data_IF_433039234364
#
_entry.id   IF_433039234364
#
_cell.length_a   1.000
_cell.length_b   1.000
_cell.length_c   1.000
_cell.angle_alpha   90.00
_cell.angle_beta   90.00
_cell.angle_gamma   90.00
#
_symmetry.space_group_name_H-M   'P 1'
#
loop_
_entity.id
_entity.type
_entity.pdbx_description
1 polymer ?
#
# COMPACT_ATOMS: atom_id res chain seq x y z
N UNK A 1 0.56 -24.29 -0.56
CA UNK A 1 0.01 -22.85 -0.87
C UNK A 1 0.37 -23.01 -2.93
N UNK A 2 -0.54 -23.07 -3.76
CA UNK A 2 -0.01 -23.08 -4.58
C UNK A 2 0.78 -21.21 -5.17
N UNK A 3 1.77 -21.57 -5.75
CA UNK A 3 3.07 -20.27 -6.05
C UNK A 3 2.02 -18.75 -6.47
N UNK A 4 1.38 -18.93 -7.55
CA UNK A 4 -0.11 -18.27 -7.57
C UNK A 4 -0.64 -17.41 -6.78
N UNK A 5 -1.07 -18.57 -5.90
CA UNK A 5 -2.33 -17.87 -4.93
C UNK A 5 -0.88 -16.56 -3.90
N UNK A 6 0.05 -17.19 -3.57
CA UNK A 6 1.15 -16.52 -2.71
C UNK A 6 1.31 -15.32 -3.20
N UNK A 7 1.70 -14.69 -4.53
CA UNK A 7 1.34 -13.52 -5.73
C UNK A 7 0.50 -12.40 -5.61
N UNK A 8 -0.94 -13.45 -5.32
CA UNK A 8 -1.82 -12.49 -5.15
C UNK A 8 -1.98 -11.26 -3.34
N UNK A 9 -1.49 -12.79 -2.70
CA UNK A 9 -1.14 -12.30 -0.56
C UNK A 9 -0.66 -11.02 -1.09
N UNK A 10 1.12 -11.47 -1.96
CA UNK A 10 1.99 -10.09 -2.41
C UNK A 10 1.48 -9.15 -2.20
N UNK A 11 0.71 -9.15 -3.62
CA UNK A 11 0.00 -7.94 -4.20
C UNK A 11 -0.63 -7.03 -3.30
N UNK A 12 -1.75 -7.87 -2.71
CA UNK A 12 -2.75 -7.44 -1.85
C UNK A 12 -1.63 -6.55 -0.35
N UNK A 13 -0.74 -7.41 0.05
CA UNK A 13 -0.24 -6.70 0.93
C UNK A 13 0.74 -5.10 0.64
N UNK A 14 1.27 -5.59 -0.55
CA UNK A 14 2.06 -4.06 -1.04
C UNK A 14 0.88 -2.88 -1.45
N UNK A 15 -0.18 -3.40 -2.15
CA UNK A 15 -1.66 -2.15 -2.13
C UNK A 15 -1.37 -1.73 -0.71
N UNK A 16 -1.97 -2.61 0.66
CA UNK A 16 -2.08 -2.11 1.78
C UNK A 16 -1.31 -1.77 2.54
N UNK A 17 -0.14 -2.10 1.97
CA UNK A 17 1.54 -1.27 2.88
C UNK A 17 1.62 0.10 2.32
N UNK A 18 1.14 0.54 1.04
CA UNK A 18 1.42 1.49 0.40
C UNK A 18 0.06 2.52 1.13
N UNK A 19 -0.56 1.94 1.11
CA UNK A 19 -2.01 3.14 1.56
C UNK A 19 -1.73 3.19 3.06
N UNK A 20 -1.22 2.35 3.84
CA UNK A 20 -0.82 2.75 5.39
C UNK A 20 0.30 3.31 5.55
N UNK A 21 1.05 3.37 4.57
CA UNK A 21 2.47 4.44 4.64
C UNK A 21 1.93 5.52 4.48
N UNK A 22 1.02 6.06 3.21
CA UNK A 22 0.69 7.33 2.63
C UNK A 22 -0.62 7.40 4.08
N UNK A 23 -1.58 6.96 4.47
CA UNK A 23 -2.03 7.60 5.70
C UNK A 23 -1.26 8.36 7.12
N UNK A 24 -0.63 7.03 7.33
CA UNK A 24 0.28 7.35 8.54
C UNK A 24 1.25 8.75 8.14
N UNK A 25 1.57 8.90 6.84
CA UNK A 25 2.98 9.81 6.28
C UNK A 25 1.64 11.28 7.00
N UNK A 26 0.45 11.35 6.45
CA UNK A 26 -0.10 12.41 6.39
C UNK A 26 -1.13 12.93 7.78
N UNK A 27 -0.92 12.30 8.71
CA UNK A 27 -1.15 12.44 10.04
C UNK A 27 0.07 13.35 11.00
N UNK A 28 -0.78 14.20 11.47
CA UNK A 28 0.37 15.64 12.24
C UNK A 28 0.23 14.77 14.01
N UNK A 29 1.67 14.78 13.95
CA UNK A 29 1.62 14.82 15.58
C UNK A 29 1.88 15.86 16.19
N UNK A 30 1.35 16.80 16.91
CA UNK A 30 1.90 18.02 17.90
C UNK A 30 3.31 17.73 18.72
N UNK A 31 4.28 18.81 18.30
CA UNK A 31 5.18 18.12 19.08
C UNK A 31 5.19 18.89 20.54
N UNK A 32 6.26 18.37 21.09
CA UNK A 32 6.29 18.93 22.68
C UNK A 32 6.25 20.09 22.80
N UNK A 33 7.09 20.50 22.12
CA UNK A 33 7.48 22.21 21.94
C UNK A 33 6.68 23.00 21.26
N UNK A 34 6.43 24.18 22.20
CA UNK A 34 5.41 25.24 21.15
C UNK A 34 5.42 25.50 20.14
N UNK A 35 5.95 25.10 19.30
CA UNK A 35 6.19 25.86 17.67
C UNK A 35 7.20 24.80 17.26
N UNK A 36 6.66 23.70 17.23
CA UNK A 36 6.84 22.23 16.47
C UNK A 36 6.07 21.68 15.82
N UNK A 37 6.06 20.61 14.37
CA UNK A 37 5.31 19.76 14.00
C UNK A 37 5.73 18.97 13.94
N UNK A 38 5.54 17.86 14.10
CA UNK A 38 6.45 16.55 13.73
C UNK A 38 5.49 15.53 12.99
N UNK A 39 6.03 15.37 12.06
CA UNK A 39 5.47 13.59 11.39
C UNK A 39 5.57 12.41 12.43
N UNK A 40 4.83 11.51 12.03
CA UNK A 40 5.17 10.23 12.62
C UNK A 40 6.40 9.64 12.78
N UNK A 41 7.03 9.89 11.44
CA UNK A 41 8.42 9.80 10.97
C UNK A 41 9.46 10.40 11.79
N UNK A 42 8.96 11.34 12.92
CA UNK A 42 10.18 11.96 13.93
C UNK A 42 10.54 13.45 12.53
N UNK A 43 10.03 13.87 11.73
CA UNK A 43 10.45 14.89 10.96
C UNK A 43 10.26 15.91 11.79
N UNK A 44 10.70 16.80 12.27
CA UNK A 44 10.43 18.37 12.68
C UNK A 44 10.46 19.66 11.81
N UNK A 45 9.61 20.53 11.82
CA UNK A 45 9.46 21.63 11.20
C UNK A 45 9.54 22.67 12.39
N UNK A 46 10.49 23.88 12.48
CA UNK A 46 10.43 25.00 13.39
C UNK A 46 9.04 25.54 12.78
N UNK A 47 7.73 26.04 13.50
CA UNK A 47 6.99 27.28 13.25
C UNK A 47 7.60 28.37 14.09
N UNK A 48 7.49 29.80 13.12
CA UNK A 48 7.64 31.22 13.17
C UNK A 48 6.94 31.92 13.55
N UNK A 49 6.06 32.43 14.42
CA UNK A 49 4.53 32.88 14.93
C UNK A 49 3.32 32.65 14.66
N UNK A 50 2.26 32.62 15.92
CA UNK A 50 1.13 31.82 15.88
C UNK A 50 0.08 32.25 15.05
N UNK A 51 0.00 33.15 13.65
CA UNK A 51 -0.53 33.14 12.37
C UNK A 51 -0.08 32.09 11.63
N UNK A 52 1.44 31.91 11.91
CA UNK A 52 1.81 31.19 10.39
C UNK A 52 1.91 29.96 10.92
N UNK A 53 1.87 29.30 12.10
CA UNK A 53 1.68 28.38 12.67
C UNK A 53 1.05 26.78 11.68
N UNK A 54 -0.25 27.58 11.64
CA UNK A 54 -1.44 26.23 10.56
C UNK A 54 -0.61 26.79 9.66
N UNK A 55 -0.61 27.43 8.58
CA UNK A 55 -0.16 27.59 7.65
C UNK A 55 0.72 26.69 7.23
N UNK A 56 2.32 26.94 8.01
CA UNK A 56 3.26 25.77 7.73
C UNK A 56 3.30 24.79 8.14
N UNK A 57 2.46 23.95 9.04
CA UNK A 57 1.95 22.94 9.13
C UNK A 57 1.06 22.69 7.78
N UNK A 58 -0.18 23.25 7.41
CA UNK A 58 -0.48 22.46 5.99
C UNK A 58 0.73 22.58 4.93
N UNK A 59 1.56 23.50 5.23
CA UNK A 59 2.63 23.29 3.78
C UNK A 59 3.64 22.20 3.66
N UNK A 60 3.86 21.84 5.27
CA UNK A 60 4.38 20.90 5.60
C UNK A 60 3.79 19.95 5.02
N UNK A 61 2.72 19.80 5.67
CA UNK A 61 2.12 18.64 5.21
C UNK A 61 1.98 18.13 3.71
N UNK A 62 1.30 19.08 2.66
CA UNK A 62 1.16 19.23 1.24
C UNK A 62 2.56 18.38 0.47
N UNK A 63 3.75 19.19 1.07
CA UNK A 63 4.74 18.24 0.47
C UNK A 63 5.25 17.25 1.42
N UNK A 64 4.26 16.73 2.34
CA UNK A 64 5.05 15.83 2.63
C UNK A 64 3.66 14.53 2.01
N UNK A 65 2.71 14.91 1.80
CA UNK A 65 1.66 14.14 0.56
C UNK A 65 2.17 13.87 -0.59
N UNK A 66 2.72 15.53 -0.79
CA UNK A 66 3.34 15.31 -2.78
C UNK A 66 4.26 14.07 -2.72
N UNK A 67 5.15 14.41 -1.86
CA UNK A 67 6.54 13.48 -1.99
C UNK A 67 6.03 11.60 -1.66
N UNK A 68 5.07 11.64 -0.51
CA UNK A 68 4.54 10.60 -0.68
C UNK A 68 3.34 9.97 -0.89
N UNK A 69 2.56 11.00 -2.24
CA UNK A 69 1.81 10.24 -3.41
C UNK A 69 2.55 9.33 -4.07
N UNK A 70 3.81 10.19 -4.52
CA UNK A 70 4.85 8.57 -5.71
C UNK A 70 4.82 7.45 -5.25
N UNK A 71 5.29 7.24 -3.87
CA UNK A 71 5.25 5.82 -3.37
C UNK A 71 3.73 5.45 -3.49
N UNK A 72 2.60 5.95 -2.68
CA UNK A 72 1.49 5.45 -2.78
C UNK A 72 1.16 4.79 -4.33
N UNK A 73 1.46 5.57 -5.71
CA UNK A 73 1.23 5.04 -7.04
C UNK A 73 1.81 4.25 -7.18
N UNK A 74 3.37 4.03 -6.53
CA UNK A 74 4.00 3.05 -7.35
C UNK A 74 3.76 1.84 -6.37
N UNK A 75 3.29 1.72 -5.44
CA UNK A 75 2.85 0.29 -4.75
C UNK A 75 1.40 -0.04 -5.22
N UNK A 76 0.57 0.90 -5.70
CA UNK A 76 -0.30 0.55 -6.08
C UNK A 76 -0.46 -0.10 -7.52
N UNK A 77 0.56 0.87 -8.82
CA UNK A 77 0.49 0.32 -9.76
C UNK A 77 1.75 -0.92 -9.76
N UNK A 78 2.56 -1.46 -8.78
CA UNK A 78 3.15 -2.34 -9.06
C UNK A 78 2.37 -3.33 -8.34
N UNK A 79 1.64 -3.43 -6.97
CA UNK A 79 0.52 -4.16 -7.06
C UNK A 79 -0.34 -4.62 -7.85
N UNK A 80 -1.00 -3.67 -8.74
CA UNK A 80 -1.52 -4.17 -9.81
C UNK A 80 -0.92 -5.51 -10.93
N UNK A 81 0.39 -4.94 -10.93
CA UNK A 81 0.86 -5.37 -11.95
C UNK A 81 1.36 -7.00 -11.58
N UNK A 82 1.30 -6.74 -10.14
CA UNK A 82 1.67 -8.59 -9.77
C UNK A 82 0.80 -9.47 -9.65
N UNK A 83 -0.35 -8.61 -9.32
CA UNK A 83 -1.61 -8.96 -9.36
C UNK A 83 -1.99 -10.13 -10.85
N UNK A 84 -1.98 -8.82 -11.99
CA UNK A 84 -1.92 -9.28 -13.21
C UNK A 84 -0.76 -10.38 -13.44
N UNK A 85 0.08 -10.53 -13.77
CA UNK A 85 1.04 -11.58 -13.79
C UNK A 85 0.81 -13.06 -13.00
N UNK A 86 -0.15 -12.74 -11.81
CA UNK A 86 -0.45 -13.90 -10.80
C UNK A 86 -1.58 -14.32 -12.21
N UNK A 87 -2.73 -13.37 -11.94
CA UNK A 87 -3.42 -14.15 -12.87
C UNK A 87 -3.33 -15.14 -14.89
N UNK A 88 -2.53 -14.49 -14.97
CA UNK A 88 -1.13 -14.87 -16.14
C UNK A 88 -0.92 -16.40 -15.94
N UNK A 89 -0.13 -16.17 -15.03
CA UNK A 89 0.59 -17.20 -14.17
C UNK A 89 -0.25 -18.84 -13.73
N UNK A 90 -1.56 -18.33 -13.63
CA UNK A 90 -2.77 -19.46 -12.69
C UNK A 90 -3.41 -19.52 -14.25
N UNK A 91 -3.87 -19.03 -15.32
CA UNK A 91 -4.59 -19.09 -16.39
C UNK A 91 -3.75 -20.20 -17.49
N UNK A 92 -2.30 -19.79 -17.68
CA UNK A 92 -1.21 -20.92 -17.98
C UNK A 92 -1.33 -22.16 -17.89
N UNK A 93 -1.28 -22.21 -16.55
CA UNK A 93 -1.21 -23.42 -15.42
C UNK A 93 -2.75 -24.18 -15.22
N UNK A 94 -3.22 -23.79 -15.12
CA UNK A 94 -5.00 -24.14 -15.12
C UNK A 94 -5.88 -24.04 -16.03
N UNK A 95 -5.63 -23.36 -17.41
CA UNK A 95 -6.74 -22.86 -18.09
C UNK A 95 -7.77 -22.25 -17.98
N UNK A 96 -8.34 -21.64 -19.05
CA UNK A 96 -9.67 -20.58 -18.78
C UNK A 96 -10.63 -20.55 -17.57
N UNK A 97 -10.62 -21.96 -17.07
CA UNK A 97 -11.71 -21.90 -16.02
C UNK A 97 -10.83 -21.72 -14.54
N UNK A 98 -11.20 -20.61 -14.29
CA UNK A 98 -10.43 -19.98 -13.51
C UNK A 98 -11.10 -19.68 -12.15
N UNK A 99 -12.26 -20.17 -11.87
CA UNK A 99 -13.39 -20.28 -11.09
C UNK A 99 -13.84 -21.86 -10.61
N UNK A 100 -14.26 -22.39 -11.41
CA UNK A 100 -14.12 -23.95 -10.92
C UNK A 100 -13.61 -24.78 -10.47
N UNK A 101 -13.58 -24.39 -9.09
CA UNK A 101 -12.76 -25.48 -8.18
C UNK A 101 -12.93 -26.98 -9.02
N UNK A 102 -12.45 -27.16 -9.70
CA UNK A 102 -12.52 -28.98 -9.64
C UNK A 102 -12.21 -29.13 -8.29
N UNK A 103 -12.75 -29.53 -7.45
CA UNK A 103 -12.86 -30.81 -6.45
C UNK A 103 -12.33 -32.01 -6.75
N UNK A 104 -11.48 -31.55 -6.40
CA UNK A 104 -10.06 -33.11 -6.39
C UNK A 104 -10.54 -34.05 -7.02
N UNK A 105 -9.89 -33.83 -8.51
CA UNK A 105 -9.83 -35.30 -9.35
C UNK A 105 -8.54 -35.85 -8.56
N UNK A 106 -8.58 -36.66 -7.36
CA UNK A 106 -7.94 -37.36 -6.46
C UNK A 106 -8.82 -38.56 -6.85
N UNK A 107 -9.66 -39.26 -6.75
CA UNK A 107 -10.72 -40.07 -6.13
C UNK A 107 -11.86 -40.58 -7.49
N UNK A 108 -11.53 -40.53 -8.79
CA UNK A 108 -12.26 -41.38 -10.12
C UNK A 108 -11.67 -42.13 -10.68
N UNK A 109 -11.07 -42.95 -9.99
CA UNK A 109 -10.68 -43.89 -10.25
C UNK A 109 -10.67 -45.62 -9.51
N UNK A 110 -11.92 -45.62 -8.95
CA UNK A 110 -13.19 -46.11 -8.74
C UNK A 110 -14.06 -46.52 -10.32
N UNK A 111 -13.95 -46.91 -10.82
CA UNK A 111 -14.80 -48.34 -11.62
C UNK A 111 -14.82 -48.89 -12.90
#
# INVERSE_FOLDING_TARGET
MKTHEILYIISIFLIILSTAFYLLSTTIVPGSEENSVANIFGKNTELDSTLSEQDNAVEFQELERERNSIFLWIGILGGVLIFFIALVLKRIKHGADLFIDRYDDEDLDFF
#
